data_IF_707169711318
#
_entry.id   IF_707169711318
#
_cell.length_a   1.000
_cell.length_b   1.000
_cell.length_c   1.000
_cell.angle_alpha   90.00
_cell.angle_beta   90.00
_cell.angle_gamma   90.00
#
_symmetry.space_group_name_H-M   'P 1'
#
loop_
_entity.id
_entity.type
_entity.pdbx_description
1 polymer ?
#
# COMPACT_ATOMS: atom_id res chain seq x y z
N UNK A 1 0.73 3.95 14.92
CA UNK A 1 0.65 3.77 13.14
C UNK A 1 -0.81 3.63 12.88
N UNK A 2 -0.90 4.62 12.07
CA UNK A 2 -2.42 4.60 11.16
C UNK A 2 -2.36 3.37 10.35
N UNK A 3 -2.97 2.83 9.57
CA UNK A 3 -3.10 2.16 8.37
C UNK A 3 -2.65 2.39 7.56
N UNK A 4 -2.70 4.15 7.04
CA UNK A 4 -2.04 5.19 5.98
C UNK A 4 -0.88 5.63 5.98
N UNK A 5 -0.08 5.28 7.29
CA UNK A 5 1.75 5.25 7.77
C UNK A 5 1.91 3.89 7.44
N UNK A 6 1.51 2.63 7.56
CA UNK A 6 2.09 1.10 6.83
C UNK A 6 1.60 1.16 5.67
N UNK A 7 0.85 1.99 4.84
CA UNK A 7 0.81 1.96 3.27
C UNK A 7 2.01 2.57 2.99
N UNK A 8 2.27 3.97 3.73
CA UNK A 8 3.32 5.05 3.01
C UNK A 8 4.53 4.03 3.28
N UNK A 9 4.58 3.63 4.31
CA UNK A 9 6.10 3.05 4.46
C UNK A 9 6.50 1.76 3.86
N UNK A 10 5.47 0.74 3.20
CA UNK A 10 5.43 0.04 2.39
C UNK A 10 5.76 0.47 0.93
N UNK A 11 5.53 1.66 0.70
CA UNK A 11 5.18 2.35 -0.91
C UNK A 11 6.13 2.87 -1.38
N UNK A 12 7.32 3.38 -0.21
CA UNK A 12 8.33 3.92 0.37
C UNK A 12 9.49 2.94 -0.12
N UNK A 13 9.17 1.57 0.25
CA UNK A 13 10.31 0.01 0.08
C UNK A 13 10.30 -0.14 -1.78
N UNK A 14 9.40 0.52 -2.43
CA UNK A 14 9.17 0.11 -3.86
C UNK A 14 10.28 0.54 -4.41
N UNK A 15 11.39 -0.67 -5.02
CA UNK A 15 12.60 0.18 -6.23
C UNK A 15 12.19 0.63 -7.20
N UNK A 16 13.26 1.94 -7.47
CA UNK A 16 13.48 2.80 -8.46
C UNK A 16 12.87 1.60 -9.88
N UNK A 17 12.02 1.84 -10.74
CA UNK A 17 11.66 1.24 -12.04
C UNK A 17 10.97 0.23 -11.77
N UNK A 18 10.71 -0.07 -10.67
CA UNK A 18 9.79 -1.00 -10.27
C UNK A 18 8.42 -0.36 -9.86
N UNK A 19 7.07 -1.16 -10.01
CA UNK A 19 5.71 -0.94 -9.73
C UNK A 19 5.11 -1.92 -8.86
N UNK A 20 3.92 -1.66 -7.81
CA UNK A 20 3.30 -2.30 -6.75
C UNK A 20 1.88 -2.49 -7.52
N UNK A 21 1.31 -3.04 -7.43
CA UNK A 21 -0.40 -2.75 -7.18
C UNK A 21 -0.91 -2.71 -6.10
N UNK A 22 -2.32 -1.69 -5.87
CA UNK A 22 -2.83 -1.55 -4.67
C UNK A 22 -3.35 -2.85 -3.73
N UNK A 23 -3.75 -3.75 -4.60
CA UNK A 23 -3.81 -5.61 -3.97
C UNK A 23 -2.50 -5.97 -3.12
N UNK A 24 -1.46 -5.63 -4.40
CA UNK A 24 0.15 -6.17 -3.61
C UNK A 24 0.05 -5.63 -2.17
N UNK A 25 0.03 -3.86 -2.50
CA UNK A 25 0.23 -2.83 -1.15
C UNK A 25 -0.58 -3.36 -0.18
N UNK A 26 -2.17 -3.93 -0.14
CA UNK A 26 -2.97 -4.10 0.51
C UNK A 26 -2.33 -5.35 1.19
N UNK A 27 -1.82 -6.83 0.31
CA UNK A 27 -1.86 -7.95 1.31
C UNK A 27 -0.71 -7.10 2.23
N UNK A 28 0.17 -6.46 1.61
CA UNK A 28 1.59 -6.09 2.40
C UNK A 28 1.37 -5.49 3.75
N UNK A 29 0.52 -4.77 3.93
CA UNK A 29 -0.43 -3.72 4.80
C UNK A 29 -1.37 -4.95 5.93
N UNK A 30 -1.80 -5.86 5.59
CA UNK A 30 -2.48 -6.62 6.09
C UNK A 30 -3.68 -6.45 6.14
N UNK A 31 -4.27 -5.95 5.08
CA UNK A 31 -5.24 -4.90 4.67
C UNK A 31 -6.25 -6.57 3.56
N UNK A 32 -6.36 -7.26 3.77
CA UNK A 32 -6.30 -8.70 2.42
C UNK A 32 -7.66 -8.10 2.06
N UNK A 33 -7.83 -8.36 1.13
CA UNK A 33 -9.15 -7.41 0.04
C UNK A 33 -9.66 -6.48 0.04
N UNK A 34 -8.63 -5.45 0.91
CA UNK A 34 -8.99 -3.75 1.01
C UNK A 34 -8.26 -3.21 -0.06
N UNK A 35 -8.03 -3.84 -1.00
CA UNK A 35 -7.48 -2.59 -2.29
C UNK A 35 -7.86 -1.35 -2.60
N UNK A 36 -9.00 -1.06 -2.76
CA UNK A 36 -9.61 0.42 -2.79
C UNK A 36 -8.93 1.06 -1.60
N UNK A 37 -8.90 0.66 -0.32
CA UNK A 37 -8.62 1.42 0.88
C UNK A 37 -7.00 1.72 0.54
N UNK A 38 -5.84 1.66 0.38
CA UNK A 38 -4.86 1.42 -0.47
C UNK A 38 -5.21 2.84 -1.65
N UNK A 39 -6.00 2.70 -2.58
CA UNK A 39 -6.29 4.03 -3.49
C UNK A 39 -6.35 4.93 -2.30
N UNK A 40 -7.80 4.87 -1.70
CA UNK A 40 -8.15 6.23 -0.73
C UNK A 40 -6.67 6.83 -0.02
N UNK A 41 -5.96 5.95 0.49
CA UNK A 41 -4.94 6.82 1.45
C UNK A 41 -3.87 7.43 -0.28
N UNK A 42 -4.02 6.78 -1.42
CA UNK A 42 -2.75 7.59 -2.16
C UNK A 42 -3.32 8.59 -2.91
N UNK A 43 -4.68 8.76 -2.81
CA UNK A 43 -5.44 9.89 -3.78
C UNK A 43 -5.60 11.21 -2.95
#
# INVERSE_FOLDING_TARGET
>A
MTVYDDIYEIVRQIPRGKVATYGQIADLAQLYGKARLVGYALY
#
